data_IF_459992441160
#
_entry.id   IF_459992441160
#
_cell.length_a   1.000
_cell.length_b   1.000
_cell.length_c   1.000
_cell.angle_alpha   90.00
_cell.angle_beta   90.00
_cell.angle_gamma   90.00
#
_symmetry.space_group_name_H-M   'P 1'
#
loop_
_entity.id
_entity.type
_entity.pdbx_description
1 polymer ?
#
# COMPACT_ATOMS: atom_id res chain seq x y z
N UNK A 1 -3.33 9.77 -10.82
CA UNK A 1 -3.06 8.49 -9.51
C UNK A 1 -1.26 8.63 -9.45
N UNK A 2 -1.23 8.20 -8.09
CA UNK A 2 0.39 8.97 -7.78
C UNK A 2 1.16 7.46 -8.20
N UNK A 3 2.15 7.07 -8.75
CA UNK A 3 3.24 5.66 -8.42
C UNK A 3 3.33 4.98 -7.13
N UNK A 4 3.34 4.21 -7.01
CA UNK A 4 4.41 3.51 -5.89
C UNK A 4 5.50 3.10 -6.04
N UNK A 5 6.74 3.88 -5.50
CA UNK A 5 7.66 3.24 -5.82
C UNK A 5 8.45 2.13 -5.04
N UNK A 6 9.11 0.86 -5.18
CA UNK A 6 9.58 -0.09 -4.28
C UNK A 6 10.84 0.32 -3.96
N UNK A 7 11.65 -0.83 -3.14
CA UNK A 7 12.68 -0.19 -2.56
C UNK A 7 13.94 -0.55 -3.90
N UNK A 8 13.49 -1.66 -4.18
CA UNK A 8 14.83 -1.47 -5.70
C UNK A 8 14.63 0.01 -7.03
N UNK A 9 13.62 0.51 -6.35
CA UNK A 9 13.27 1.58 -7.94
C UNK A 9 12.44 1.11 -8.68
N UNK A 10 12.07 0.49 -8.90
CA UNK A 10 10.54 -0.28 -9.45
C UNK A 10 9.44 -0.07 -9.13
N UNK A 11 8.46 0.42 -10.18
CA UNK A 11 7.21 1.19 -9.74
C UNK A 11 6.06 -0.66 -10.34
N UNK A 12 5.57 -0.48 -8.69
CA UNK A 12 4.53 -2.00 -8.76
C UNK A 12 2.68 -1.40 -8.60
N UNK A 13 2.55 -0.40 -8.56
CA UNK A 13 1.32 -0.15 -8.11
C UNK A 13 1.25 1.56 -8.61
N UNK A 14 -0.07 1.69 -8.53
CA UNK A 14 -0.46 3.24 -8.30
C UNK A 14 -1.12 3.61 -7.23
N UNK A 15 -1.44 4.65 -6.91
CA UNK A 15 -2.56 5.19 -5.67
C UNK A 15 -3.95 5.48 -6.23
N UNK A 16 -4.74 4.73 -5.81
CA UNK A 16 -6.51 5.06 -6.00
C UNK A 16 -7.24 6.48 -5.47
N UNK A 17 -6.94 6.01 -4.19
CA UNK A 17 -6.91 7.35 -2.91
C UNK A 17 -6.25 7.19 -1.87
N UNK A 18 -5.74 8.01 -1.53
CA UNK A 18 -4.82 8.18 0.17
C UNK A 18 -6.30 8.05 0.44
N UNK A 19 -6.70 7.09 1.65
CA UNK A 19 -7.79 7.01 2.81
C UNK A 19 -7.31 7.54 3.85
N UNK A 20 -8.14 8.00 4.58
CA UNK A 20 -7.67 8.93 5.47
C UNK A 20 -7.30 8.16 7.20
N UNK A 21 -7.14 6.46 7.04
CA UNK A 21 -6.48 6.37 7.95
C UNK A 21 -5.36 5.44 7.82
N UNK A 22 -4.96 4.33 8.23
CA UNK A 22 -3.65 3.90 8.25
C UNK A 22 -2.97 3.19 6.95
N UNK A 23 -3.82 3.30 5.94
CA UNK A 23 -3.36 2.22 4.66
C UNK A 23 -3.48 3.53 3.51
N UNK A 24 -3.14 3.16 2.28
CA UNK A 24 -3.04 3.55 1.36
C UNK A 24 -3.70 2.40 0.26
N UNK A 25 -5.38 2.95 -0.40
CA UNK A 25 -5.65 2.09 -1.51
C UNK A 25 -4.94 2.57 -3.06
N UNK A 26 -4.89 0.69 -3.37
CA UNK A 26 -4.20 0.63 -4.64
C UNK A 26 -4.81 0.29 -5.72
N UNK A 27 -4.88 0.94 -7.03
CA UNK A 27 -5.94 1.00 -8.13
C UNK A 27 -5.98 -0.81 -8.35
N UNK A 28 -7.15 -0.66 -8.85
CA UNK A 28 -7.68 -2.17 -9.45
C UNK A 28 -6.23 -2.99 -10.32
N UNK A 29 -6.20 -4.01 -9.84
CA UNK A 29 -5.27 -4.87 -10.92
C UNK A 29 -5.71 -5.09 -12.08
N UNK A 30 -5.34 -5.98 -12.22
CA UNK A 30 -5.94 -6.97 -13.98
C UNK A 30 -7.34 -7.80 -14.05
N UNK A 31 -7.32 -8.18 -12.72
CA UNK A 31 -8.60 -8.79 -12.61
C UNK A 31 -9.79 -7.76 -11.72
N UNK A 32 -8.95 -6.74 -11.63
CA UNK A 32 -9.89 -5.25 -11.25
C UNK A 32 -10.12 -5.23 -9.52
N UNK A 33 -9.38 -5.92 -9.56
CA UNK A 33 -9.25 -6.27 -7.89
C UNK A 33 -8.43 -4.89 -6.80
N UNK A 34 -9.23 -4.46 -5.93
CA UNK A 34 -8.35 -3.51 -5.18
C UNK A 34 -7.33 -4.08 -4.16
N UNK A 35 -6.20 -3.55 -4.17
CA UNK A 35 -5.11 -3.30 -3.09
C UNK A 35 -4.81 -2.31 -1.78
N UNK A 36 -4.14 -3.09 -0.33
CA UNK A 36 -4.21 -2.20 0.16
C UNK A 36 -3.00 -2.21 0.75
N UNK A 37 -1.90 -1.30 1.28
CA UNK A 37 -0.72 -1.54 1.33
C UNK A 37 -0.57 -0.52 3.12
N UNK A 38 -0.14 -0.94 3.89
CA UNK A 38 -0.01 0.11 5.19
C UNK A 38 0.99 1.75 4.84
N UNK A 39 0.55 2.41 5.87
CA UNK A 39 1.30 3.68 5.58
C UNK A 39 2.70 3.58 6.25
N UNK A 40 2.51 2.12 7.38
CA UNK A 40 4.10 2.05 7.90
C UNK A 40 4.80 1.54 6.43
N UNK A 41 4.60 1.20 5.44
CA UNK A 41 5.51 0.80 4.89
C UNK A 41 6.26 2.01 4.00
N UNK A 42 5.58 3.33 3.97
CA UNK A 42 6.08 4.54 3.37
C UNK A 42 7.36 5.14 3.86
N UNK A 43 8.40 5.13 3.20
CA UNK A 43 9.82 5.70 3.52
C UNK A 43 9.52 7.75 3.37
N UNK A 44 8.72 7.82 1.68
CA UNK A 44 9.14 8.99 1.72
C UNK A 44 7.99 9.29 0.56
N UNK A 45 7.18 10.57 0.26
CA UNK A 45 6.17 10.84 -0.88
C UNK A 45 6.99 11.73 -1.17
N UNK A 46 7.10 11.94 -2.85
CA UNK A 46 7.19 13.40 -3.55
C UNK A 46 5.95 12.90 -4.50
N UNK A 47 6.55 12.99 -5.92
CA UNK A 47 5.76 12.85 -7.22
C UNK A 47 5.26 11.09 -7.12
N UNK A 48 6.44 10.32 -6.42
CA UNK A 48 5.74 9.24 -6.07
C UNK A 48 5.66 8.55 -4.72
N UNK A 49 5.08 7.63 -4.18
CA UNK A 49 4.83 6.99 -2.27
C UNK A 49 6.33 6.06 -2.76
N UNK A 50 7.32 6.38 -1.94
CA UNK A 50 8.22 5.25 -1.92
C UNK A 50 8.18 4.70 -0.93
N UNK A 51 8.19 3.20 -0.95
CA UNK A 51 8.13 1.81 0.09
C UNK A 51 8.96 0.80 0.62
N UNK A 52 9.64 0.87 1.60
CA UNK A 52 10.62 0.35 1.94
C UNK A 52 11.20 -1.77 1.91
N UNK A 53 9.86 -2.22 1.06
CA UNK A 53 10.25 -3.07 0.64
C UNK A 53 10.62 -3.56 -0.82
N UNK A 54 10.80 -4.50 -1.66
CA UNK A 54 11.19 -4.85 -2.91
C UNK A 54 9.24 -5.11 -3.42
N UNK A 55 9.20 -4.87 -4.74
CA UNK A 55 7.75 -4.97 -5.90
C UNK A 55 6.89 -6.04 -4.98
N UNK A 56 8.13 -7.38 -5.54
CA UNK A 56 7.75 -8.42 -5.36
C UNK A 56 7.23 -8.79 -3.96
N UNK A 57 7.83 -8.45 -3.03
CA UNK A 57 7.67 -8.98 -1.60
C UNK A 57 6.08 -8.05 -0.70
N UNK A 58 5.64 -6.74 -1.77
CA UNK A 58 4.60 -6.01 -1.57
C UNK A 58 3.38 -6.57 -1.91
N UNK A 59 3.87 -6.76 -3.29
CA UNK A 59 2.68 -7.52 -3.87
C UNK A 59 3.01 -8.91 -3.49
N UNK A 60 3.28 -9.58 -2.22
CA UNK A 60 2.95 -10.58 -2.15
C UNK A 60 1.92 -10.37 -0.39
N UNK A 61 2.57 -9.24 -0.20
CA UNK A 61 1.84 -8.76 1.37
C UNK A 61 0.87 -7.32 1.82
N UNK A 62 0.35 -7.44 0.37
CA UNK A 62 -0.53 -6.14 0.49
C UNK A 62 -2.13 -6.88 0.51
N UNK A 63 -3.21 -6.03 1.18
CA UNK A 63 -4.16 -6.56 1.46
C UNK A 63 -5.25 -6.90 0.11
N UNK A 64 -6.28 -8.01 0.30
CA UNK A 64 -7.24 -7.79 -1.41
C UNK A 64 -8.56 -7.04 -0.17
N UNK A 65 -8.52 -7.28 0.77
CA UNK A 65 -9.87 -6.76 1.78
C UNK A 65 -9.39 -5.20 1.70
N UNK A 66 -10.70 -4.30 1.90
CA UNK A 66 -10.86 -3.13 2.67
C UNK A 66 -10.28 -3.20 4.09
N UNK A 67 -9.38 -2.50 4.45
CA UNK A 67 -9.03 -2.60 6.19
C UNK A 67 -10.55 -2.31 6.73
N UNK A 68 -11.38 -2.69 7.43
CA UNK A 68 -11.93 -2.87 8.47
C UNK A 68 -11.62 -1.54 9.60
N UNK A 69 -12.17 -0.38 8.84
CA UNK A 69 -11.61 0.97 9.47
C UNK A 69 -10.77 1.15 11.12
N UNK A 70 -9.52 1.32 10.56
CA UNK A 70 -8.52 1.64 11.60
C UNK A 70 -8.49 0.45 13.12
N UNK A 71 -9.23 -0.17 13.29
CA UNK A 71 -8.97 -1.12 14.74
C UNK A 71 -7.87 -2.18 14.44
N UNK A 72 -7.66 -2.77 13.56
CA UNK A 72 -6.52 -4.39 13.96
C UNK A 72 -5.54 -4.08 13.73
N UNK A 73 -4.77 -2.95 13.94
CA UNK A 73 -3.40 -2.01 13.77
C UNK A 73 -3.06 -1.99 15.57
N UNK A 74 -3.97 -1.99 16.15
CA UNK A 74 -4.24 -2.33 17.58
C UNK A 74 -3.51 -4.15 18.54
N UNK A 75 -3.95 -4.97 17.81
CA UNK A 75 -3.60 -6.46 18.07
C UNK A 75 -2.43 -6.97 18.13
N UNK A 76 -1.29 -5.94 18.09
CA UNK A 76 0.37 -6.42 18.18
C UNK A 76 0.62 -5.67 19.69
N UNK A 77 0.02 -5.24 20.49
CA UNK A 77 0.95 -5.31 22.12
C UNK A 77 -0.37 -5.90 23.26
N UNK A 78 -0.07 -7.52 23.03
CA UNK A 78 -0.48 -8.23 24.30
C UNK A 78 0.76 -9.33 24.30
#
# INVERSE_FOLDING_TARGET
HMPVVCSDGGQFATVDHPDAGDTIKLTKDEQGQHHWIPMSWVTHVDEHVHVDRPGEQAMQQWSSEEPAGAEAAAMRSS
#
